data_IF_090829479243
#
_entry.id   IF_090829479243
#
_cell.length_a   1.000
_cell.length_b   1.000
_cell.length_c   1.000
_cell.angle_alpha   90.00
_cell.angle_beta   90.00
_cell.angle_gamma   90.00
#
_symmetry.space_group_name_H-M   'P 1'
#
loop_
_entity.id
_entity.type
_entity.pdbx_description
1 polymer ?
#
# COMPACT_ATOMS: atom_id res chain seq x y z
N UNK A 1 60.47 -18.40 3.04
CA UNK A 1 59.28 -18.09 2.07
C UNK A 1 58.13 -17.81 1.88
N UNK A 2 57.49 -16.96 2.04
CA UNK A 2 56.12 -16.80 1.81
C UNK A 2 55.44 -17.44 0.96
N UNK A 3 54.20 -18.41 1.47
CA UNK A 3 52.91 -18.83 0.62
C UNK A 3 51.88 -18.43 1.96
N UNK A 4 51.26 -17.18 1.68
CA UNK A 4 49.74 -17.12 2.70
C UNK A 4 49.10 -17.05 1.38
N UNK A 5 48.46 -18.38 1.84
CA UNK A 5 47.07 -19.16 0.74
C UNK A 5 46.05 -18.70 1.22
N UNK A 6 45.58 -17.10 0.91
CA UNK A 6 44.25 -16.53 0.93
C UNK A 6 43.00 -17.47 0.64
N UNK A 7 42.41 -18.00 1.96
CA UNK A 7 41.13 -18.82 1.25
C UNK A 7 40.40 -18.46 0.17
N UNK A 8 40.17 -19.34 -0.54
CA UNK A 8 39.37 -19.54 -2.18
C UNK A 8 38.00 -19.04 -1.61
N UNK A 9 37.87 -17.54 -1.56
CA UNK A 9 36.47 -17.08 -2.01
C UNK A 9 35.30 -18.34 -2.30
N UNK A 10 34.50 -18.97 -1.92
CA UNK A 10 33.81 -20.11 -2.12
C UNK A 10 32.48 -18.76 -2.44
N UNK A 11 32.20 -19.11 -4.12
CA UNK A 11 30.96 -18.43 -4.47
C UNK A 11 29.76 -19.11 -3.27
N UNK A 12 28.93 -18.36 -2.66
CA UNK A 12 27.52 -18.81 -2.37
C UNK A 12 27.03 -19.86 -3.02
N UNK A 13 26.73 -20.99 -2.32
CA UNK A 13 26.26 -21.88 -3.04
C UNK A 13 24.58 -21.42 -4.08
N UNK A 14 24.63 -21.68 -4.93
CA UNK A 14 23.44 -21.29 -5.68
C UNK A 14 22.78 -22.99 -5.14
N UNK A 15 21.89 -22.62 -4.14
CA UNK A 15 20.23 -23.31 -3.95
C UNK A 15 20.13 -23.29 -4.98
N UNK A 16 19.93 -24.95 -5.51
CA UNK A 16 19.06 -25.19 -6.60
C UNK A 16 17.75 -24.55 -6.61
N UNK A 17 17.54 -23.56 -8.09
CA UNK A 17 16.32 -23.21 -8.54
C UNK A 17 15.40 -24.16 -8.84
N UNK A 18 14.34 -24.61 -7.24
CA UNK A 18 13.50 -25.11 -7.56
C UNK A 18 12.26 -24.77 -8.04
N UNK A 19 12.08 -24.94 -9.31
CA UNK A 19 11.05 -24.43 -9.85
C UNK A 19 9.70 -23.91 -8.94
N UNK A 20 9.53 -22.84 -8.76
CA UNK A 20 8.36 -22.86 -7.65
C UNK A 20 6.89 -23.30 -8.30
N UNK A 21 6.23 -23.97 -8.88
CA UNK A 21 5.42 -24.67 -9.64
C UNK A 21 4.23 -23.29 -9.65
N UNK A 22 3.77 -22.74 -10.45
CA UNK A 22 3.27 -21.84 -10.54
C UNK A 22 2.05 -22.31 -10.74
N UNK A 23 0.77 -22.53 -10.17
CA UNK A 23 -1.06 -22.47 -10.63
C UNK A 23 -0.87 -22.21 -12.05
N UNK A 24 -1.68 -22.42 -13.10
CA UNK A 24 -1.89 -22.48 -14.09
C UNK A 24 -2.88 -20.59 -14.56
N UNK A 25 -2.41 -20.36 -15.01
CA UNK A 25 -2.74 -19.12 -15.25
C UNK A 25 -4.11 -18.40 -15.34
N UNK A 26 -4.56 -17.97 -14.63
CA UNK A 26 -6.34 -17.66 -14.25
C UNK A 26 -7.39 -17.72 -16.05
N UNK A 27 -8.40 -17.75 -15.52
CA UNK A 27 -9.13 -17.05 -16.74
C UNK A 27 -9.27 -15.39 -16.54
N UNK A 28 -9.73 -14.61 -17.37
CA UNK A 28 -9.89 -13.15 -17.14
C UNK A 28 -11.06 -13.21 -16.08
N UNK A 29 -12.34 -13.91 -16.24
CA UNK A 29 -13.37 -14.13 -15.04
C UNK A 29 -12.63 -14.06 -13.60
N UNK A 30 -12.15 -14.77 -13.51
CA UNK A 30 -11.33 -15.32 -12.31
C UNK A 30 -10.60 -14.26 -11.92
N UNK A 31 -9.43 -13.52 -12.96
CA UNK A 31 -8.97 -12.28 -12.69
C UNK A 31 -9.47 -11.31 -12.12
N UNK A 32 -10.75 -10.73 -12.75
CA UNK A 32 -11.89 -9.50 -12.45
C UNK A 32 -12.40 -9.98 -11.39
N UNK A 33 -12.63 -11.17 -11.00
CA UNK A 33 -13.51 -11.39 -9.86
C UNK A 33 -12.65 -11.49 -8.77
N UNK A 34 -11.55 -11.77 -8.31
CA UNK A 34 -10.18 -11.41 -7.10
C UNK A 34 -10.13 -10.35 -7.07
N UNK A 35 -9.83 -9.63 -7.94
CA UNK A 35 -9.60 -8.04 -7.97
C UNK A 35 -11.01 -6.85 -7.40
N UNK A 36 -11.96 -7.83 -8.20
CA UNK A 36 -13.44 -7.12 -7.12
C UNK A 36 -13.58 -7.61 -5.98
N UNK A 37 -13.18 -8.55 -5.77
CA UNK A 37 -13.48 -9.20 -4.06
C UNK A 37 -12.57 -8.20 -3.17
N UNK A 38 -11.24 -8.03 -3.73
CA UNK A 38 -10.10 -7.10 -2.95
C UNK A 38 -11.03 -5.73 -2.60
N UNK A 39 -11.27 -5.47 -3.76
CA UNK A 39 -11.84 -3.72 -4.14
C UNK A 39 -12.62 -3.21 -2.87
N UNK A 40 -14.00 -4.04 -2.65
CA UNK A 40 -14.55 -3.79 -1.80
C UNK A 40 -14.33 -4.35 -0.43
N UNK A 41 -13.00 -5.03 -0.14
CA UNK A 41 -12.60 -5.45 1.32
C UNK A 41 -11.76 -4.01 1.65
N UNK A 42 -11.43 -3.39 0.49
CA UNK A 42 -10.38 -2.40 0.47
C UNK A 42 -10.15 -1.04 1.39
N UNK A 43 -10.54 -1.08 3.03
CA UNK A 43 -10.32 -0.75 3.75
C UNK A 43 -8.83 -0.24 4.54
N UNK A 44 -7.68 0.53 3.66
CA UNK A 44 -6.55 0.84 4.40
C UNK A 44 -6.17 -0.63 4.06
N UNK A 45 -6.36 -1.69 3.81
CA UNK A 45 -5.36 -3.28 3.79
C UNK A 45 -5.73 -3.99 2.26
N UNK A 46 -5.88 -3.11 1.35
CA UNK A 46 -5.80 -3.66 -0.28
C UNK A 46 -5.09 -4.28 -0.44
N UNK A 47 -3.46 -3.73 -0.33
CA UNK A 47 -2.35 -4.75 -0.36
C UNK A 47 -1.87 -6.09 0.26
N UNK A 48 -2.17 -5.42 1.40
CA UNK A 48 -2.22 -7.19 2.03
C UNK A 48 -3.25 -7.92 1.49
N UNK A 49 -5.00 -7.55 1.19
CA UNK A 49 -5.41 -8.35 0.78
C UNK A 49 -4.93 -9.02 -0.74
N UNK A 50 -4.41 -8.00 -1.58
CA UNK A 50 -3.75 -8.51 -2.71
C UNK A 50 -2.72 -9.48 -2.64
N UNK A 51 -1.70 -9.03 -1.86
CA UNK A 51 -0.33 -10.43 -1.71
C UNK A 51 -1.26 -11.23 -0.96
N UNK A 52 -1.86 -11.83 0.09
CA UNK A 52 -2.17 -12.95 0.41
C UNK A 52 -2.94 -13.56 -0.81
N UNK A 53 -3.95 -12.80 -1.38
CA UNK A 53 -4.49 -13.47 -2.74
C UNK A 53 -3.77 -13.62 -3.84
N UNK A 54 -2.87 -13.06 -3.97
CA UNK A 54 -1.59 -13.59 -5.68
C UNK A 54 -1.01 -14.61 -5.10
N UNK A 55 -0.42 -14.30 -3.85
CA UNK A 55 1.16 -15.41 -3.49
C UNK A 55 0.22 -16.20 -2.65
N UNK A 56 -0.09 -16.01 -1.10
CA UNK A 56 -0.63 -17.09 -0.60
C UNK A 56 -2.08 -18.49 -0.98
N UNK A 57 -2.89 -17.76 -1.33
CA UNK A 57 -4.40 -18.19 -1.76
C UNK A 57 -4.11 -18.76 -2.97
N UNK A 58 -3.89 -17.92 -4.40
CA UNK A 58 -3.99 -18.49 -5.65
C UNK A 58 -2.10 -18.69 -6.28
N UNK A 59 -1.48 -18.61 -5.33
CA UNK A 59 -0.22 -18.73 -5.82
C UNK A 59 0.16 -18.65 -7.44
N UNK A 60 -0.29 -17.63 -7.65
CA UNK A 60 0.34 -17.12 -9.35
C UNK A 60 1.00 -16.56 -9.81
N UNK A 61 1.85 -16.03 -8.06
CA UNK A 61 3.47 -15.44 -7.52
C UNK A 61 3.86 -15.44 -6.76
N UNK A 62 5.13 -15.27 -6.93
CA UNK A 62 6.03 -15.62 -5.42
C UNK A 62 5.64 -14.46 -4.89
N UNK A 63 6.51 -14.61 -3.43
CA UNK A 63 6.52 -13.28 -3.13
C UNK A 63 7.52 -12.70 -3.39
N UNK A 64 8.80 -12.79 -3.89
CA UNK A 64 9.88 -11.95 -4.67
C UNK A 64 9.44 -11.49 -5.86
N UNK A 65 8.70 -12.19 -6.37
CA UNK A 65 8.18 -11.61 -8.08
C UNK A 65 6.38 -10.31 -7.52
N UNK A 66 6.10 -10.88 -6.78
CA UNK A 66 5.18 -10.24 -6.55
C UNK A 66 5.94 -8.28 -5.58
N UNK A 67 7.50 -8.34 -4.74
CA UNK A 67 7.96 -7.05 -4.62
C UNK A 67 8.29 -6.55 -5.40
N UNK A 68 8.50 -7.24 -6.49
CA UNK A 68 9.37 -6.59 -7.77
C UNK A 68 8.27 -6.09 -8.41
N UNK A 69 7.46 -6.67 -8.73
CA UNK A 69 6.37 -5.73 -9.52
C UNK A 69 5.58 -4.83 -8.87
N UNK A 70 5.82 -4.81 -7.22
CA UNK A 70 5.16 -3.75 -6.47
C UNK A 70 6.19 -2.67 -6.72
N UNK A 71 7.54 -3.40 -6.46
CA UNK A 71 8.73 -1.85 -6.61
C UNK A 71 8.23 -1.21 -7.90
N UNK A 72 8.40 -2.08 -8.59
CA UNK A 72 8.31 -1.44 -10.63
C UNK A 72 6.88 -0.12 -10.23
N UNK A 73 5.76 -0.76 -9.45
CA UNK A 73 4.61 0.39 -9.34
C UNK A 73 4.81 1.64 -9.09
N UNK A 74 5.92 1.74 -7.93
CA UNK A 74 6.34 2.77 -7.23
C UNK A 74 7.24 4.09 -8.48
N UNK A 75 7.33 3.33 -9.55
CA UNK A 75 8.25 4.40 -10.34
C UNK A 75 7.05 4.49 -11.56
N UNK A 76 5.71 4.10 -11.52
CA UNK A 76 4.47 4.75 -12.26
C UNK A 76 3.17 5.82 -11.40
N UNK A 77 3.34 6.96 -12.32
CA UNK A 77 2.46 7.85 -11.71
C UNK A 77 1.01 7.00 -11.50
N UNK A 78 0.71 7.82 -10.18
CA UNK A 78 -0.44 7.34 -10.14
C UNK A 78 -0.64 6.30 -8.67
N UNK A 79 -1.84 5.54 -8.25
CA UNK A 79 -2.27 4.63 -7.27
C UNK A 79 -1.95 3.59 -7.55
N UNK A 80 -0.58 3.13 -6.70
CA UNK A 80 0.28 1.44 -6.97
C UNK A 80 -0.23 0.43 -6.92
N UNK A 81 -1.50 0.58 -6.27
CA UNK A 81 -2.41 -0.47 -6.28
C UNK A 81 -3.22 -0.57 -7.63
N UNK A 82 -3.55 0.43 -8.48
CA UNK A 82 -4.06 0.43 -9.64
C UNK A 82 -3.15 0.13 -10.74
N UNK A 83 -2.11 0.32 -10.82
CA UNK A 83 -0.76 0.32 -11.06
C UNK A 83 -0.46 -1.36 -11.06
N UNK A 84 -0.49 -2.08 -10.05
CA UNK A 84 -0.17 -3.35 -9.64
C UNK A 84 -1.25 -4.08 -10.25
N UNK A 85 -2.47 -3.78 -10.49
CA UNK A 85 -3.85 -4.82 -11.18
C UNK A 85 -3.15 -4.32 -12.66
N UNK A 86 -3.09 -4.21 -12.95
CA UNK A 86 -2.62 -3.56 -14.49
C UNK A 86 -1.61 -4.30 -14.87
N UNK A 87 -0.19 -3.77 -14.34
CA UNK A 87 0.89 -4.76 -14.68
C UNK A 87 0.98 -6.23 -14.74
N UNK A 88 0.32 -6.55 -13.00
CA UNK A 88 0.09 -8.02 -13.18
C UNK A 88 -0.89 -8.76 -13.45
N UNK A 89 -2.03 -8.14 -14.14
CA UNK A 89 -3.16 -8.91 -14.89
C UNK A 89 -2.36 -8.75 -16.64
N UNK A 90 -2.00 -7.68 -16.49
CA UNK A 90 -1.07 -7.85 -17.96
C UNK A 90 -0.12 -9.14 -18.15
N UNK A 91 0.65 -9.54 -17.26
CA UNK A 91 1.84 -10.35 -16.99
C UNK A 91 0.76 -12.00 -17.50
N UNK A 92 -0.31 -11.97 -16.57
CA UNK A 92 -0.87 -13.55 -16.90
C UNK A 92 -1.73 -13.67 -18.26
N UNK A 93 -2.06 -12.58 -18.53
CA UNK A 93 -2.86 -13.12 -19.80
C UNK A 93 -3.32 -11.53 -20.59
N UNK A 94 -1.83 -10.93 -21.16
CA UNK A 94 -1.57 -9.88 -22.08
C UNK A 94 -2.60 -9.13 -21.50
N UNK A 95 -2.33 -7.85 -22.28
CA UNK A 95 -3.43 -6.34 -22.18
C UNK A 95 -4.74 -6.52 -22.05
N UNK A 96 -5.62 -8.13 -22.06
CA UNK A 96 -6.34 -8.17 -21.96
C UNK A 96 -6.90 -8.81 -20.06
N UNK A 97 -5.74 -9.06 -19.62
CA UNK A 97 -5.70 -9.66 -18.28
C UNK A 97 -5.65 -8.44 -17.67
N UNK A 98 -4.90 -7.08 -17.73
CA UNK A 98 -4.45 -5.95 -17.41
C UNK A 98 -5.69 -4.94 -17.31
N UNK A 99 -7.03 -5.42 -18.35
CA UNK A 99 -8.15 -4.47 -18.17
C UNK A 99 -8.75 -5.29 -17.17
N UNK A 100 -8.81 -6.90 -17.58
CA UNK A 100 -9.86 -7.39 -16.13
C UNK A 100 -9.54 -7.48 -15.41
N UNK A 101 -8.33 -7.06 -14.42
CA UNK A 101 -7.84 -7.11 -13.24
C UNK A 101 -7.92 -5.47 -12.97
N UNK A 102 -7.55 -4.49 -13.78
CA UNK A 102 -7.79 -3.03 -13.28
C UNK A 102 -9.67 -2.64 -13.42
N UNK A 103 -10.71 -3.08 -14.19
CA UNK A 103 -11.70 -3.08 -14.53
C UNK A 103 -12.57 -3.79 -12.83
N UNK A 104 -11.92 -5.08 -12.95
CA UNK A 104 -12.57 -5.75 -11.39
C UNK A 104 -12.25 -4.94 -10.01
N UNK A 105 -10.59 -4.22 -10.38
CA UNK A 105 -10.67 -3.03 -9.34
C UNK A 105 -11.27 -1.74 -8.79
N UNK A 106 -11.36 -1.45 -9.86
CA UNK A 106 -12.31 0.13 -9.71
C UNK A 106 -13.66 -0.24 -9.92
N UNK A 107 -14.01 -1.21 -11.09
CA UNK A 107 -15.84 -0.79 -10.98
C UNK A 107 -16.66 -1.33 -9.85
N UNK A 108 -16.44 -2.23 -9.02
CA UNK A 108 -17.28 -2.40 -7.97
C UNK A 108 -17.33 -1.57 -6.87
N UNK A 109 -16.09 -0.60 -6.39
CA UNK A 109 -16.67 0.84 -5.31
C UNK A 109 -17.07 1.96 -6.85
N UNK A 110 -17.05 2.23 -7.70
CA UNK A 110 -17.40 3.25 -8.92
C UNK A 110 -18.91 3.18 -8.42
N UNK A 111 -19.20 1.60 -9.07
CA UNK A 111 -20.45 1.33 -8.99
C UNK A 111 -21.55 1.51 -7.56
N UNK A 112 -20.75 0.92 -6.91
CA UNK A 112 -21.59 1.40 -5.34
C UNK A 112 -21.57 2.65 -5.01
N UNK A 113 -20.94 3.37 -5.59
CA UNK A 113 -20.70 4.98 -5.30
C UNK A 113 -21.37 5.59 -6.21
N UNK A 114 -21.70 5.43 -7.27
CA UNK A 114 -22.83 5.76 -8.07
C UNK A 114 -24.40 5.78 -7.98
N UNK A 115 -24.80 4.39 -7.74
CA UNK A 115 -25.53 3.92 -7.12
C UNK A 115 -26.25 4.87 -5.76
N UNK A 116 -25.43 4.89 -4.77
CA UNK A 116 -25.85 5.31 -3.54
C UNK A 116 -25.58 6.91 -4.01
N UNK A 117 -25.35 7.47 -5.34
CA UNK A 117 -25.30 9.42 -5.45
C UNK A 117 -26.41 9.29 -6.37
N UNK A 118 -27.11 8.50 -7.21
CA UNK A 118 -28.31 8.76 -7.60
C UNK A 118 -28.76 8.63 -6.44
N UNK A 119 -29.35 7.32 -5.43
CA UNK A 119 -30.21 7.45 -4.45
C UNK A 119 -29.72 8.14 -3.64
N UNK A 120 -29.36 8.87 -3.24
CA UNK A 120 -28.87 10.72 -2.70
C UNK A 120 -29.74 11.48 -3.69
N UNK A 121 -29.68 11.68 -5.03
CA UNK A 121 -30.06 12.70 -5.42
C UNK A 121 -31.64 12.59 -6.05
N UNK A 122 -32.26 11.23 -5.96
CA UNK A 122 -33.49 10.93 -5.25
C UNK A 122 -34.24 11.18 -4.37
N UNK A 123 -33.66 10.67 -3.43
CA UNK A 123 -34.37 10.61 -1.90
C UNK A 123 -33.68 11.19 -0.64
N UNK A 124 -32.83 12.56 -1.45
CA UNK A 124 -32.11 12.86 -0.64
C UNK A 124 -33.15 14.27 0.47
N UNK A 125 -34.30 13.96 0.37
CA UNK A 125 -35.26 14.68 0.78
C UNK A 125 -36.16 14.35 2.02
N UNK A 126 -35.76 12.80 2.29
CA UNK A 126 -36.21 12.00 3.22
C UNK A 126 -34.76 11.93 4.69
N UNK A 127 -35.53 12.74 5.42
CA UNK A 127 -34.70 12.95 6.60
C UNK A 127 -34.32 11.88 7.73
N UNK A 128 -35.21 10.41 7.00
CA UNK A 128 -34.27 9.10 7.12
C UNK A 128 -32.98 8.98 6.79
N UNK A 129 -33.52 9.35 5.09
CA UNK A 129 -32.42 8.89 4.39
C UNK A 129 -30.34 9.51 4.79
N UNK A 130 -30.96 11.36 5.50
CA UNK A 130 -29.91 11.90 5.27
C UNK A 130 -29.09 11.63 6.45
N UNK A 131 -29.86 10.64 7.86
CA UNK A 131 -29.47 10.70 8.88
C UNK A 131 -28.88 9.37 8.90
N UNK A 132 -29.32 8.00 8.03
CA UNK A 132 -28.48 6.79 7.84
C UNK A 132 -26.80 7.61 6.95
N UNK A 133 -27.31 8.38 5.87
CA UNK A 133 -25.59 8.66 5.00
C UNK A 133 -24.97 9.73 6.26
N UNK A 134 -25.67 9.98 7.68
CA UNK A 134 -24.97 11.10 8.68
C UNK A 134 -24.17 9.80 9.67
N UNK A 135 -24.82 8.67 9.68
CA UNK A 135 -24.30 8.19 10.89
C UNK A 135 -23.13 6.66 9.48
N UNK A 136 -23.60 6.59 8.51
CA UNK A 136 -22.24 6.11 7.53
C UNK A 136 -21.29 7.16 7.48
N UNK A 137 -21.34 8.18 7.84
CA UNK A 137 -20.41 9.17 7.48
C UNK A 137 -19.38 9.12 8.67
N UNK A 138 -20.17 9.37 9.57
CA UNK A 138 -19.67 9.19 10.89
C UNK A 138 -18.71 7.92 11.01
N UNK A 139 -19.31 6.79 11.00
CA UNK A 139 -18.82 5.52 11.15
C UNK A 139 -17.30 5.33 9.96
N UNK A 140 -17.05 6.06 8.90
CA UNK A 140 -15.77 6.06 7.87
C UNK A 140 -14.91 6.74 8.89
N UNK A 141 -15.19 8.03 9.41
CA UNK A 141 -14.47 9.50 10.02
C UNK A 141 -13.77 8.55 11.35
N UNK A 142 -14.41 7.57 11.67
CA UNK A 142 -14.17 6.50 13.41
C UNK A 142 -12.94 5.59 12.48
N UNK A 143 -13.76 5.07 11.62
CA UNK A 143 -12.80 3.87 10.57
C UNK A 143 -11.14 5.06 10.44
N UNK A 144 -11.48 5.75 9.98
CA UNK A 144 -10.16 6.49 9.45
C UNK A 144 -8.91 6.92 10.31
N UNK A 145 -9.62 7.10 11.65
CA UNK A 145 -9.15 7.52 12.75
C UNK A 145 -8.20 6.53 13.14
N UNK A 146 -9.62 5.20 13.55
CA UNK A 146 -8.92 3.90 13.97
C UNK A 146 -7.46 3.46 12.88
N UNK A 147 -7.87 3.75 11.52
CA UNK A 147 -6.87 3.51 10.47
C UNK A 147 -5.35 4.13 11.12
N UNK A 148 -5.81 5.69 11.00
CA UNK A 148 -4.23 6.55 11.79
C UNK A 148 -3.48 5.95 12.43
N UNK A 149 -4.46 5.92 14.13
CA UNK A 149 -4.04 5.22 14.89
C UNK A 149 -3.01 3.63 14.85
N UNK A 150 -3.61 2.92 14.27
CA UNK A 150 -3.24 1.72 13.94
C UNK A 150 -2.10 1.79 13.28
N UNK A 151 -1.38 2.63 12.41
CA UNK A 151 -0.43 2.91 11.83
C UNK A 151 0.34 4.05 12.39
N UNK A 152 -0.03 5.32 13.73
CA UNK A 152 0.71 5.64 14.08
C UNK A 152 1.12 4.58 15.18
N UNK A 153 0.71 3.72 15.95
CA UNK A 153 1.21 3.26 16.78
C UNK A 153 2.95 2.19 17.38
N UNK A 154 3.19 1.97 15.79
CA UNK A 154 4.29 1.27 16.01
C UNK A 154 5.58 2.42 15.98
N UNK A 155 4.72 3.38 15.51
CA UNK A 155 5.89 4.64 15.37
C UNK A 155 6.18 5.08 17.18
N UNK A 156 5.08 5.08 17.47
CA UNK A 156 4.98 5.33 19.03
C UNK A 156 6.05 4.68 19.61
N UNK A 157 5.51 3.56 19.66
CA UNK A 157 6.55 1.99 20.46
C UNK A 157 8.01 2.44 20.64
N UNK A 158 8.71 2.95 19.46
CA UNK A 158 9.96 2.95 19.67
C UNK A 158 10.36 4.07 20.61
N UNK A 159 9.29 5.04 21.05
CA UNK A 159 9.61 6.05 22.27
C UNK A 159 10.66 6.99 22.08
N UNK A 160 11.32 6.98 20.38
CA UNK A 160 12.36 8.05 20.40
C UNK A 160 11.54 9.24 20.71
N UNK A 161 11.95 10.36 21.75
CA UNK A 161 11.29 11.81 22.20
C UNK A 161 10.85 12.22 21.06
N UNK A 162 12.35 12.19 20.13
CA UNK A 162 12.39 12.93 18.77
C UNK A 162 11.65 13.00 17.55
N UNK A 163 11.38 11.65 17.71
CA UNK A 163 9.99 10.83 16.59
C UNK A 163 8.87 11.79 17.13
N UNK A 164 8.80 11.80 17.90
CA UNK A 164 7.26 12.33 18.35
C UNK A 164 7.58 13.81 18.27
N UNK A 165 8.29 14.67 18.98
CA UNK A 165 8.65 16.06 18.94
C UNK A 165 8.50 16.43 17.19
N UNK A 166 8.98 15.82 16.12
CA UNK A 166 9.12 15.88 14.50
C UNK A 166 7.75 15.66 14.05
N UNK A 167 6.99 14.28 14.51
CA UNK A 167 5.49 13.97 14.09
C UNK A 167 4.69 15.62 14.46
N UNK A 168 4.32 15.73 15.84
CA UNK A 168 3.88 16.53 16.21
C UNK A 168 4.08 17.93 15.89
N UNK A 169 5.55 18.20 15.33
CA UNK A 169 6.06 19.70 14.66
C UNK A 169 5.70 19.46 13.20
N UNK A 170 5.04 18.16 12.56
CA UNK A 170 4.60 18.24 10.99
C UNK A 170 3.23 18.57 10.96
N UNK A 171 2.71 17.99 12.38
CA UNK A 171 0.98 17.67 12.62
C UNK A 171 0.75 19.52 12.71
N UNK A 172 1.31 19.93 13.67
CA UNK A 172 0.95 21.68 13.56
C UNK A 172 1.31 22.36 12.15
N UNK A 173 2.43 22.15 11.75
CA UNK A 173 2.70 22.84 10.62
C UNK A 173 1.71 22.73 9.38
N UNK A 174 0.89 21.26 9.19
CA UNK A 174 0.37 21.56 7.64
C UNK A 174 -0.82 21.27 8.42
N UNK A 175 -1.72 20.95 9.88
CA UNK A 175 -2.81 21.13 10.23
C UNK A 175 -3.16 22.61 10.70
N UNK A 176 -2.61 23.24 11.17
CA UNK A 176 -2.99 24.23 11.84
C UNK A 176 -1.98 25.70 11.50
N UNK A 177 -1.09 25.73 10.95
CA UNK A 177 -0.42 26.81 9.92
C UNK A 177 -1.06 26.46 8.19
N UNK A 178 -1.47 25.28 7.95
CA UNK A 178 -1.45 25.06 6.34
C UNK A 178 -0.38 25.20 5.98
N UNK A 179 0.73 25.16 5.85
CA UNK A 179 1.86 25.60 5.13
C UNK A 179 1.75 24.59 3.78
N UNK A 180 2.16 24.90 2.77
CA UNK A 180 2.32 24.16 1.64
C UNK A 180 2.99 22.76 1.66
N UNK A 181 2.46 21.50 1.69
CA UNK A 181 3.10 20.28 1.90
C UNK A 181 5.12 20.50 1.06
N UNK A 182 5.05 20.76 -0.02
CA UNK A 182 6.46 21.03 -0.04
C UNK A 182 7.30 21.38 0.72
N UNK A 183 7.13 23.04 1.41
CA UNK A 183 8.03 23.44 1.76
C UNK A 183 7.99 22.70 3.22
N UNK A 184 6.62 21.80 3.95
CA UNK A 184 7.28 21.06 5.30
C UNK A 184 7.66 20.05 4.70
N UNK A 185 7.94 19.47 4.18
CA UNK A 185 8.21 18.32 2.83
C UNK A 185 9.87 18.85 3.21
N UNK A 186 10.00 19.52 2.87
CA UNK A 186 11.47 19.97 1.99
C UNK A 186 12.69 20.61 3.44
N UNK A 187 11.74 21.04 4.99
CA UNK A 187 12.40 21.15 5.87
C UNK A 187 12.39 19.56 6.64
N UNK A 188 11.28 19.34 6.93
CA UNK A 188 11.39 18.15 8.39
C UNK A 188 12.15 16.75 7.49
N UNK A 189 12.16 16.60 5.96
CA UNK A 189 13.35 15.64 6.02
C UNK A 189 14.35 15.45 6.29
N UNK A 190 15.09 17.39 5.81
CA UNK A 190 16.31 17.15 6.19
C UNK A 190 17.35 16.92 7.40
N UNK A 191 15.66 18.02 8.17
CA UNK A 191 16.04 17.53 9.86
C UNK A 191 15.78 16.79 10.19
N UNK A 192 15.22 15.78 9.72
CA UNK A 192 14.58 14.65 10.15
C UNK A 192 16.11 13.56 9.93
N UNK A 193 16.41 14.07 9.35
CA UNK A 193 17.52 13.07 8.90
C UNK A 193 19.32 13.26 9.10
N UNK A 194 19.02 14.23 9.69
CA UNK A 194 19.99 15.27 10.53
C UNK A 194 20.19 15.00 11.78
N UNK A 195 19.28 14.99 12.80
CA UNK A 195 18.70 14.51 14.33
C UNK A 195 19.24 13.35 14.46
N UNK A 196 18.44 12.44 13.34
CA UNK A 196 19.22 10.90 13.26
C UNK A 196 20.35 10.57 12.95
N UNK A 197 20.83 11.44 12.30
CA UNK A 197 22.61 10.77 12.42
C UNK A 197 23.34 11.66 13.38
N UNK A 198 22.75 12.48 14.09
CA UNK A 198 23.51 13.24 15.06
C UNK A 198 23.32 12.13 16.74
N UNK A 199 22.25 12.06 16.36
CA UNK A 199 22.06 10.65 17.59
C UNK A 199 22.62 9.49 17.37
N UNK A 200 22.63 9.08 16.38
CA UNK A 200 23.87 7.80 15.86
C UNK A 200 24.59 8.22 16.43
N UNK A 201 25.79 9.01 16.20
CA UNK A 201 27.61 9.43 16.04
C UNK A 201 27.44 9.52 17.69
N UNK A 202 26.32 10.19 18.85
CA UNK A 202 26.43 10.32 20.16
C UNK A 202 26.34 9.07 20.87
N UNK A 203 25.61 7.85 19.94
CA UNK A 203 25.66 6.85 20.39
C UNK A 203 26.92 5.86 20.71
N UNK A 204 27.49 6.08 19.72
CA UNK A 204 28.89 5.36 18.94
C UNK A 204 30.07 5.87 19.45
N UNK A 205 30.07 7.08 20.28
CA UNK A 205 31.29 7.27 20.93
C UNK A 205 31.75 7.64 22.61
#
# INVERSE_FOLDING_TARGET
>A
MSTDSAPAYQEPDQEPDVPVAHAPPPGLLALFLAFARMSLAGFGGVLVFARHAIVDQHRWMTADEFNETFALCHFLPGPNIVNLSMVFGSRLRGIAGGVAAFTGLLLPPTLIMTLLAIMYARFGDVEVLRRILAGISCAAVGLLIAVVFRMMTPLLKRMDVVVIILMFGVFVAIGVLRLPLQAVLLVAIPLSIGITFLMRRTVAA
#
